data_IF_817026464675
#
_entry.id   IF_817026464675
#
_cell.length_a   1.000
_cell.length_b   1.000
_cell.length_c   1.000
_cell.angle_alpha   90.00
_cell.angle_beta   90.00
_cell.angle_gamma   90.00
#
_symmetry.space_group_name_H-M   'P 1'
#
loop_
_entity.id
_entity.type
_entity.pdbx_description
1 polymer ?
#
# COMPACT_ATOMS: atom_id res chain seq x y z
N UNK A 1 16.54 20.58 -0.52
CA UNK A 1 16.35 19.20 0.54
C UNK A 1 14.96 18.58 -0.06
N UNK A 2 14.98 17.24 0.04
CA UNK A 2 13.57 16.25 -0.20
C UNK A 2 13.51 15.98 1.67
N UNK A 3 11.88 16.77 1.49
CA UNK A 3 11.68 15.66 2.74
C UNK A 3 10.89 14.66 2.99
N UNK A 4 11.30 13.55 3.81
CA UNK A 4 10.70 12.58 3.99
C UNK A 4 8.98 12.38 4.08
N UNK A 5 8.13 11.47 3.71
CA UNK A 5 6.70 11.19 4.13
C UNK A 5 6.58 11.76 5.87
N UNK A 6 7.80 11.11 6.78
CA UNK A 6 7.44 11.75 8.20
C UNK A 6 7.45 12.91 8.69
N UNK A 7 8.50 13.50 7.67
CA UNK A 7 8.44 14.97 8.26
C UNK A 7 7.45 15.79 7.21
N UNK A 8 6.96 15.24 6.18
CA UNK A 8 5.97 16.05 5.71
C UNK A 8 4.17 15.95 6.35
N UNK A 9 3.79 14.93 6.76
CA UNK A 9 2.89 14.42 8.04
C UNK A 9 3.15 16.02 9.27
N UNK A 10 1.35 15.88 9.39
CA UNK A 10 0.88 16.53 11.03
C UNK A 10 1.78 15.74 12.25
N UNK A 11 1.46 16.59 13.25
CA UNK A 11 1.77 16.42 14.16
C UNK A 11 0.96 16.27 15.21
N UNK A 12 -0.10 15.14 15.93
CA UNK A 12 0.34 14.19 15.48
C UNK A 12 -0.90 13.82 13.96
N UNK A 13 -0.05 12.91 13.63
CA UNK A 13 -0.83 12.58 12.15
C UNK A 13 -1.80 10.99 12.80
N UNK A 14 -3.32 10.89 11.86
CA UNK A 14 -3.96 9.67 11.94
C UNK A 14 -3.58 8.73 10.45
N UNK A 15 -3.85 7.54 10.88
CA UNK A 15 -3.30 6.22 9.61
C UNK A 15 -4.55 5.26 9.80
N UNK A 16 -4.89 5.10 9.18
CA UNK A 16 -6.05 4.06 8.51
C UNK A 16 -5.26 2.90 8.67
N UNK A 17 -5.35 1.75 9.55
CA UNK A 17 -4.78 0.25 9.72
C UNK A 17 -4.98 -0.05 8.69
N UNK A 18 -4.46 -1.04 8.09
CA UNK A 18 -4.08 -1.82 7.10
C UNK A 18 -5.16 -2.83 7.75
N UNK A 19 -6.44 -3.56 6.94
CA UNK A 19 -7.02 -4.35 7.27
C UNK A 19 -7.47 -5.78 6.87
N UNK A 20 -6.94 -6.50 6.58
CA UNK A 20 -6.95 -7.74 5.46
C UNK A 20 -8.47 -8.27 4.52
N UNK A 21 -8.64 -7.91 3.57
CA UNK A 21 -9.93 -7.99 2.94
C UNK A 21 -11.48 -6.93 3.20
N UNK A 22 -10.36 -6.03 3.89
CA UNK A 22 -11.80 -4.83 4.22
C UNK A 22 -10.64 -3.73 3.48
N UNK A 23 -9.48 -3.09 3.76
CA UNK A 23 -9.18 -1.33 3.24
C UNK A 23 -8.46 -1.76 1.91
N UNK A 24 -9.37 -1.86 0.80
CA UNK A 24 -9.39 -2.34 -0.62
C UNK A 24 -9.07 -1.00 -1.47
N UNK A 25 -9.01 -0.79 -2.76
CA UNK A 25 -8.99 0.39 -2.79
C UNK A 25 -10.32 1.24 -3.09
N UNK A 26 -11.41 0.36 -2.98
CA UNK A 26 -12.91 1.21 -3.06
C UNK A 26 -12.85 1.59 -1.65
N UNK A 27 -12.73 0.90 -0.27
CA UNK A 27 -13.15 1.09 1.03
C UNK A 27 -12.11 2.41 1.32
N UNK A 28 -10.76 2.58 0.71
CA UNK A 28 -10.45 3.52 0.72
C UNK A 28 -10.96 5.19 0.18
N UNK A 29 -11.28 4.91 -0.98
CA UNK A 29 -11.84 5.84 -1.32
C UNK A 29 -13.40 6.21 -0.59
N UNK A 30 -13.88 5.45 0.04
CA UNK A 30 -15.18 5.72 0.84
C UNK A 30 -14.58 6.38 2.09
N UNK A 31 -13.28 5.93 2.64
CA UNK A 31 -13.03 6.95 3.44
C UNK A 31 -12.44 8.06 3.34
N UNK A 32 -11.68 8.27 2.04
CA UNK A 32 -11.45 9.31 2.19
C UNK A 32 -12.50 10.65 1.61
N UNK A 33 -13.27 9.98 0.82
CA UNK A 33 -14.85 11.04 0.84
C UNK A 33 -15.51 11.49 2.41
N UNK A 34 -15.49 10.68 3.72
CA UNK A 34 -15.94 10.63 4.45
C UNK A 34 -15.17 11.49 6.01
N UNK A 35 -14.21 11.28 5.59
CA UNK A 35 -12.91 11.99 6.21
C UNK A 35 -11.72 10.88 6.33
N UNK A 36 -10.55 11.72 5.36
CA UNK A 36 -9.59 11.07 5.03
C UNK A 36 -8.32 11.23 6.00
N UNK A 37 -7.59 10.25 6.59
CA UNK A 37 -7.17 10.11 7.14
C UNK A 37 -5.52 10.55 6.72
N UNK A 38 -4.20 11.15 7.54
CA UNK A 38 -2.80 11.62 7.22
C UNK A 38 -2.35 10.46 5.90
N UNK A 39 -2.60 9.38 6.37
CA UNK A 39 -1.65 8.20 5.31
C UNK A 39 -2.56 6.94 5.67
N UNK A 40 -2.68 6.27 4.28
CA UNK A 40 -2.81 4.65 4.30
C UNK A 40 -2.55 4.06 3.79
N UNK A 41 -2.52 2.67 4.05
CA UNK A 41 -1.39 1.74 3.84
C UNK A 41 -2.61 0.61 2.92
N UNK A 42 -1.55 -0.13 2.23
CA UNK A 42 -2.65 -1.01 1.54
C UNK A 42 -2.93 -2.53 2.26
N UNK A 43 -3.15 -3.37 1.75
CA UNK A 43 -4.09 -4.43 2.41
C UNK A 43 -2.34 -5.11 2.25
N UNK A 44 -2.29 -6.02 3.33
CA UNK A 44 -1.10 -7.35 3.17
C UNK A 44 -1.05 -7.92 1.69
N UNK A 45 0.62 -7.93 1.24
CA UNK A 45 1.14 -8.22 -0.17
C UNK A 45 1.96 -9.63 -0.13
N UNK A 46 1.30 -10.41 -0.08
CA UNK A 46 2.67 -11.65 -0.05
C UNK A 46 3.74 -11.80 -1.33
N UNK A 47 5.10 -10.95 -0.75
CA UNK A 47 5.94 -11.17 -2.26
C UNK A 47 6.24 -12.45 -2.67
N UNK A 48 6.18 -13.86 -2.12
CA UNK A 48 6.00 -14.51 -2.89
C UNK A 48 5.00 -14.91 -4.07
N UNK A 49 3.71 -14.30 -3.61
CA UNK A 49 2.51 -14.74 -4.62
C UNK A 49 3.14 -13.52 -5.52
N UNK A 50 3.33 -12.64 -5.72
CA UNK A 50 3.85 -11.49 -6.68
C UNK A 50 4.54 -12.24 -7.58
N UNK A 51 5.72 -12.98 -7.02
CA UNK A 51 6.78 -13.59 -7.63
C UNK A 51 6.43 -14.62 -8.42
N UNK A 52 4.80 -15.12 -8.43
CA UNK A 52 4.70 -16.37 -9.10
C UNK A 52 3.76 -16.08 -10.12
N UNK A 53 3.60 -16.80 -11.49
CA UNK A 53 2.78 -16.28 -12.09
C UNK A 53 1.25 -16.42 -11.61
N UNK A 54 1.10 -17.50 -11.44
CA UNK A 54 -0.67 -17.67 -10.98
C UNK A 54 -0.98 -16.94 -9.72
N UNK A 55 -0.35 -16.08 -8.81
CA UNK A 55 -0.89 -15.53 -8.04
C UNK A 55 -0.22 -13.96 -8.15
N UNK A 56 0.61 -13.41 -9.13
CA UNK A 56 0.67 -12.00 -9.39
C UNK A 56 -0.74 -11.68 -9.31
N UNK A 57 -1.80 -11.54 -10.56
CA UNK A 57 -3.13 -11.04 -10.46
C UNK A 57 -3.55 -10.53 -8.86
N UNK A 58 -3.61 -11.05 -7.96
CA UNK A 58 -4.31 -10.93 -7.12
C UNK A 58 -2.98 -9.99 -6.12
N UNK A 59 -2.11 -10.50 -6.12
CA UNK A 59 -1.19 -9.28 -5.67
C UNK A 59 -0.98 -8.28 -6.23
N UNK A 60 -1.15 -8.19 -7.64
CA UNK A 60 -1.68 -6.62 -7.83
C UNK A 60 -2.29 -6.05 -7.56
N UNK A 61 -3.22 -6.54 -7.51
CA UNK A 61 -4.94 -5.94 -7.41
C UNK A 61 -4.89 -5.39 -5.66
N UNK A 62 -4.16 -5.62 -4.71
CA UNK A 62 -4.13 -5.79 -3.43
C UNK A 62 -3.02 -3.77 -3.72
N UNK A 63 -2.16 -3.78 -4.08
CA UNK A 63 -1.19 -2.63 -4.44
C UNK A 63 -1.55 -1.84 -5.87
N UNK A 64 -3.02 -2.20 -5.85
CA UNK A 64 -3.80 -1.24 -6.71
C UNK A 64 -3.93 0.53 -6.11
N UNK A 65 -3.62 1.35 -6.49
CA UNK A 65 -3.79 2.79 -5.68
C UNK A 65 -4.44 3.39 -6.81
N UNK A 66 -5.18 4.57 -5.85
CA UNK A 66 -5.88 5.57 -6.49
C UNK A 66 -5.32 7.24 -6.35
N UNK A 67 -5.48 7.79 -6.97
CA UNK A 67 -4.59 9.27 -7.12
C UNK A 67 -4.91 10.05 -5.60
N UNK A 68 -6.33 9.77 -5.01
CA UNK A 68 -7.10 9.98 -3.89
C UNK A 68 -6.46 8.96 -2.49
N UNK A 69 -5.77 8.26 -2.40
CA UNK A 69 -4.78 7.21 -2.00
C UNK A 69 -3.19 7.88 -1.13
N UNK A 70 -3.37 8.73 -2.10
CA UNK A 70 -1.52 9.70 -1.80
C UNK A 70 -1.77 10.56 -0.42
N UNK A 71 -0.66 10.49 0.89
CA UNK A 71 0.60 9.30 0.76
C UNK A 71 0.08 7.82 1.14
N UNK A 72 0.41 6.73 0.58
CA UNK A 72 -0.52 5.69 0.94
C UNK A 72 1.34 4.88 1.11
N UNK A 73 1.62 3.97 1.85
CA UNK A 73 2.66 2.83 1.75
C UNK A 73 1.83 1.79 1.54
N UNK A 74 2.66 0.86 0.45
CA UNK A 74 2.55 -0.51 0.40
C UNK A 74 2.81 -1.25 1.42
N UNK A 75 2.05 -2.43 1.75
CA UNK A 75 2.57 -3.06 3.16
C UNK A 75 3.17 -4.58 2.14
N UNK A 76 4.27 -5.26 2.21
CA UNK A 76 4.34 -6.41 1.84
C UNK A 76 5.09 -7.10 2.80
N UNK A 77 4.53 -8.70 2.57
CA UNK A 77 5.50 -9.77 3.75
C UNK A 77 5.66 -11.15 3.32
N UNK A 78 6.64 -11.81 3.77
CA UNK A 78 7.14 -12.95 3.10
C UNK A 78 8.49 -13.57 3.65
N UNK A 79 8.97 -14.43 3.44
CA UNK A 79 10.31 -15.21 3.87
C UNK A 79 11.27 -14.77 2.62
N UNK A 80 11.28 -14.82 1.72
CA UNK A 80 12.56 -14.80 0.13
C UNK A 80 12.64 -13.51 -0.10
N UNK A 81 13.74 -13.07 0.43
CA UNK A 81 15.14 -12.15 -0.08
C UNK A 81 14.46 -11.20 -1.73
N UNK A 82 14.70 -12.23 -2.39
CA UNK A 82 14.18 -12.25 -4.05
C UNK A 82 12.99 -11.88 -4.02
N UNK A 83 12.34 -12.31 -3.99
CA UNK A 83 10.90 -11.97 -3.51
C UNK A 83 10.67 -10.67 -3.44
N UNK A 84 10.94 -10.14 -2.32
CA UNK A 84 10.77 -9.07 -1.72
C UNK A 84 11.91 -7.62 -2.57
N UNK A 85 12.78 -8.39 -3.10
CA UNK A 85 13.20 -7.36 -4.68
C UNK A 85 12.79 -7.66 -5.52
N UNK A 86 12.01 -8.05 -6.23
CA UNK A 86 11.10 -8.12 -7.39
C UNK A 86 9.99 -7.62 -6.86
N UNK A 87 9.19 -7.79 -5.71
CA UNK A 87 8.12 -6.59 -5.35
C UNK A 87 8.51 -5.52 -5.49
N UNK A 88 9.21 -4.66 -4.62
CA UNK A 88 9.65 -3.91 -4.07
C UNK A 88 10.36 -3.17 -5.98
N UNK A 89 10.64 -3.43 -6.19
CA UNK A 89 11.20 -2.80 -7.59
C UNK A 89 10.02 -2.42 -8.43
N UNK A 90 8.88 -2.95 -8.22
CA UNK A 90 7.35 -2.43 -8.93
C UNK A 90 7.54 -0.72 -9.19
N UNK A 91 8.07 -0.45 -9.68
CA UNK A 91 7.93 1.15 -10.00
C UNK A 91 6.69 1.70 -10.34
N UNK A 92 5.48 1.12 -11.22
CA UNK A 92 4.36 1.36 -11.09
C UNK A 92 3.98 1.72 -10.28
N UNK A 93 3.65 1.36 -9.03
CA UNK A 93 2.92 1.26 -8.11
C UNK A 93 2.85 2.81 -7.18
N UNK A 94 4.04 3.57 -7.86
CA UNK A 94 4.26 4.81 -7.37
C UNK A 94 3.19 5.86 -7.93
#
# INVERSE_FOLDING_TARGET
MVMNIWQKLPHPFLILAPMEGVTDIAFRQVVAKAGRPDLFFTEFTNVSSYASEKGRKNALERLTIAPTDAPIIAQIWGKDPEHFAVCADRKSVV
#
